data_IF_730058785449
#
_entry.id   IF_730058785449
#
_cell.length_a   1.000
_cell.length_b   1.000
_cell.length_c   1.000
_cell.angle_alpha   90.00
_cell.angle_beta   90.00
_cell.angle_gamma   90.00
#
_symmetry.space_group_name_H-M   'P 1'
#
loop_
_entity.id
_entity.type
_entity.pdbx_description
1 polymer ?
#
# COMPACT_ATOMS: atom_id res chain seq x y z
N UNK A 1 9.88 -2.33 -18.52
CA UNK A 1 8.63 -1.35 -18.64
C UNK A 1 8.23 -0.46 -17.48
N UNK A 2 8.97 -1.11 -15.95
CA UNK A 2 8.65 0.11 -15.01
C UNK A 2 9.46 1.26 -14.64
N UNK A 3 10.32 1.54 -15.23
CA UNK A 3 10.93 3.02 -15.19
C UNK A 3 10.24 3.86 -15.95
N UNK A 4 9.17 3.62 -17.28
CA UNK A 4 8.95 4.63 -18.00
C UNK A 4 7.46 5.07 -17.04
N UNK A 5 6.90 4.23 -16.44
CA UNK A 5 5.72 4.82 -15.23
C UNK A 5 5.81 5.78 -14.24
N UNK A 6 7.32 5.42 -13.43
CA UNK A 6 7.87 6.10 -12.16
C UNK A 6 7.97 7.41 -13.02
N UNK A 7 8.72 7.81 -14.30
CA UNK A 7 8.80 8.96 -14.96
C UNK A 7 8.40 9.41 -15.05
N UNK A 8 7.16 8.89 -15.64
CA UNK A 8 5.75 10.07 -16.13
C UNK A 8 5.04 10.08 -15.11
N UNK A 9 4.98 9.38 -14.11
CA UNK A 9 4.60 9.87 -12.78
C UNK A 9 4.74 11.05 -12.55
N UNK A 10 6.08 11.46 -12.35
CA UNK A 10 7.08 12.59 -11.85
C UNK A 10 6.97 13.65 -12.60
N UNK A 11 6.91 13.35 -14.23
CA UNK A 11 6.26 14.10 -15.00
C UNK A 11 4.36 14.92 -15.03
N UNK A 12 3.76 14.23 -14.08
CA UNK A 12 2.48 14.56 -14.10
C UNK A 12 2.16 15.42 -13.19
N UNK A 13 0.53 15.92 -13.22
CA UNK A 13 0.01 16.83 -12.68
C UNK A 13 0.33 16.55 -10.98
N UNK A 14 0.44 15.66 -10.47
CA UNK A 14 0.31 14.76 -9.51
C UNK A 14 1.84 14.62 -8.73
N UNK A 15 2.76 14.63 -9.71
CA UNK A 15 4.39 14.28 -9.71
C UNK A 15 4.70 15.15 -8.01
N UNK A 16 4.98 14.37 -7.22
CA UNK A 16 5.63 14.48 -5.45
C UNK A 16 4.22 13.89 -4.08
N UNK A 17 3.23 13.22 -5.30
CA UNK A 17 1.49 12.66 -4.48
C UNK A 17 1.73 11.28 -3.94
N UNK A 18 1.82 10.86 -3.06
CA UNK A 18 1.39 9.21 -2.90
C UNK A 18 0.21 9.22 -3.33
N UNK A 19 -0.81 8.31 -4.14
CA UNK A 19 -1.65 8.18 -4.40
C UNK A 19 -1.94 6.62 -6.03
N UNK A 20 -3.21 7.13 -6.19
CA UNK A 20 -3.34 6.82 -8.23
C UNK A 20 -4.84 7.41 -8.37
N UNK A 21 -4.34 7.12 -9.75
CA UNK A 21 -5.64 7.85 -9.61
C UNK A 21 -7.04 7.34 -10.27
N UNK A 22 -6.90 6.19 -10.20
CA UNK A 22 -8.19 5.58 -9.63
C UNK A 22 -7.64 4.26 -8.76
N UNK A 23 -9.08 4.78 -7.47
CA UNK A 23 -9.53 3.16 -6.73
C UNK A 23 -9.19 2.05 -7.21
N UNK A 24 -8.41 0.99 -6.54
CA UNK A 24 -8.30 -0.17 -7.15
C UNK A 24 -8.87 -1.23 -5.74
N UNK A 25 -8.38 -2.65 -6.19
CA UNK A 25 -8.77 -3.45 -4.72
C UNK A 25 -7.47 -4.28 -4.61
N UNK A 26 -6.93 -4.14 -3.40
CA UNK A 26 -6.10 -5.58 -2.78
C UNK A 26 -6.73 -6.52 -2.54
N UNK A 27 -6.64 -7.67 -3.36
CA UNK A 27 -8.00 -8.75 -3.14
C UNK A 27 -9.22 -8.46 -3.23
N UNK A 28 -10.42 -8.38 -1.88
CA UNK A 28 -11.58 -7.82 -1.78
C UNK A 28 -11.68 -6.56 -1.24
N UNK A 29 -10.41 -5.63 -0.76
CA UNK A 29 -10.43 -4.79 -0.36
C UNK A 29 -10.47 -3.18 -1.12
N UNK A 30 -11.16 -2.54 -1.24
CA UNK A 30 -10.83 -1.22 -1.88
C UNK A 30 -9.82 -0.14 -1.79
N UNK A 31 -8.83 0.22 -2.14
CA UNK A 31 -8.16 0.97 -1.28
C UNK A 31 -8.60 2.26 -2.07
N UNK A 32 -8.37 3.33 -1.24
CA UNK A 32 -8.50 4.50 -0.86
C UNK A 32 -7.02 4.71 -1.71
N UNK A 33 -7.29 5.48 -2.86
CA UNK A 33 -5.80 5.92 -3.71
C UNK A 33 -5.48 6.99 -3.95
N UNK A 34 -6.58 8.13 -3.54
CA UNK A 34 -6.79 9.60 -3.84
C UNK A 34 -5.54 10.48 -3.00
N UNK A 35 -5.00 11.56 -4.14
CA UNK A 35 -3.28 11.96 -3.73
C UNK A 35 -3.20 12.25 -2.55
N UNK A 36 -2.20 12.19 -2.00
CA UNK A 36 -1.67 12.66 -0.69
C UNK A 36 -0.05 13.60 -0.67
N UNK A 37 0.03 14.53 -0.09
CA UNK A 37 1.77 15.03 -0.03
C UNK A 37 2.47 14.03 1.12
N UNK A 38 1.89 14.15 1.76
CA UNK A 38 2.02 13.60 3.42
C UNK A 38 2.08 11.65 3.27
N UNK A 39 3.50 11.04 3.02
CA UNK A 39 3.36 9.33 3.17
C UNK A 39 2.94 8.87 4.66
N UNK A 40 3.38 9.73 5.30
CA UNK A 40 2.93 9.29 6.52
C UNK A 40 1.15 8.78 6.93
N UNK A 41 0.49 10.38 6.73
CA UNK A 41 -0.34 10.32 6.76
C UNK A 41 -1.31 9.40 5.65
N UNK A 42 -0.71 9.51 4.50
CA UNK A 42 -1.32 8.60 3.12
C UNK A 42 -1.73 7.05 3.51
N UNK A 43 -0.24 6.28 3.84
CA UNK A 43 -0.21 4.63 4.85
C UNK A 43 -0.83 4.89 5.84
N UNK A 44 -0.69 5.92 7.27
CA UNK A 44 -1.82 5.46 8.39
C UNK A 44 -3.07 5.69 8.01
N UNK A 45 -3.73 6.69 7.15
CA UNK A 45 -5.24 6.90 7.10
C UNK A 45 -5.34 5.94 5.94
N UNK A 46 -5.03 5.64 4.74
CA UNK A 46 -5.26 4.95 3.64
C UNK A 46 -4.60 3.50 3.80
N UNK A 47 -4.17 2.85 4.31
CA UNK A 47 -4.02 1.65 4.52
C UNK A 47 -4.15 0.82 5.63
N UNK A 48 -3.27 1.39 6.72
CA UNK A 48 -3.12 1.03 8.23
C UNK A 48 -4.78 0.90 8.64
N UNK A 49 -5.26 2.10 9.31
CA UNK A 49 -6.76 2.66 9.25
C UNK A 49 -7.89 1.83 8.97
N UNK A 50 -7.91 1.53 7.24
CA UNK A 50 -8.83 1.30 6.80
C UNK A 50 -8.99 -0.51 6.95
N UNK A 51 -7.92 -1.04 7.10
CA UNK A 51 -7.64 -2.51 7.60
C UNK A 51 -8.47 -2.49 8.92
N UNK A 52 -7.97 -2.01 9.92
CA UNK A 52 -8.33 -2.15 11.27
C UNK A 52 -9.94 -2.12 11.40
N UNK A 53 -10.31 -0.87 11.06
CA UNK A 53 -11.96 -0.45 10.61
C UNK A 53 -12.43 -1.41 9.98
N UNK A 54 -11.97 -2.42 8.90
CA UNK A 54 -13.00 -3.75 8.46
C UNK A 54 -12.68 -5.00 9.20
N UNK A 55 -11.72 -4.73 9.78
CA UNK A 55 -12.03 -5.71 11.10
C UNK A 55 -12.54 -5.59 12.06
N UNK A 56 -12.92 -4.20 12.42
CA UNK A 56 -13.92 -4.40 13.53
C UNK A 56 -15.31 -4.11 12.77
N UNK A 57 -15.76 -3.51 11.77
CA UNK A 57 -17.00 -3.32 10.96
C UNK A 57 -17.55 -4.01 9.97
N UNK A 58 -16.86 -5.19 9.14
CA UNK A 58 -17.30 -5.98 7.85
C UNK A 58 -17.68 -7.10 8.97
N UNK A 59 -19.27 -7.00 8.19
CA UNK A 59 -20.03 -8.08 9.40
C UNK A 59 -19.29 -9.46 8.41
N UNK A 60 -18.74 -10.06 7.37
CA UNK A 60 -18.82 -10.75 6.97
C UNK A 60 -17.55 -11.57 7.74
N UNK A 61 -16.40 -10.39 8.46
CA UNK A 61 -15.58 -10.89 8.94
C UNK A 61 -15.76 -10.85 10.60
N UNK A 62 -16.88 -10.48 11.05
CA UNK A 62 -17.38 -10.79 12.28
C UNK A 62 -16.96 -11.46 13.48
N UNK A 63 -17.30 -13.00 12.92
CA UNK A 63 -16.34 -13.91 13.22
C UNK A 63 -15.01 -14.16 13.72
N UNK A 64 -14.30 -13.23 12.50
CA UNK A 64 -12.96 -12.93 12.55
C UNK A 64 -12.51 -11.83 13.91
N UNK A 65 -13.62 -11.13 14.04
CA UNK A 65 -13.48 -9.79 14.92
C UNK A 65 -12.93 -10.75 16.73
N UNK A 66 -14.57 -11.23 16.89
CA UNK A 66 -13.99 -12.14 18.39
C UNK A 66 -12.84 -12.87 18.42
N UNK A 67 -12.67 -13.15 17.15
CA UNK A 67 -10.89 -14.28 17.17
C UNK A 67 -9.52 -13.57 16.91
N UNK A 68 -9.75 -12.56 16.72
CA UNK A 68 -8.82 -11.23 16.43
C UNK A 68 -9.13 -10.01 17.31
N UNK A 69 -9.84 -10.07 18.44
CA UNK A 69 -9.66 -8.87 19.59
C UNK A 69 -8.47 -8.60 20.27
N UNK A 70 -7.82 -9.63 20.64
CA UNK A 70 -6.14 -9.31 21.06
C UNK A 70 -5.62 -8.22 19.83
N UNK A 71 -5.20 -8.62 18.63
CA UNK A 71 -4.97 -8.21 17.46
C UNK A 71 -5.56 -6.69 17.06
N UNK A 72 -6.96 -6.36 17.24
CA UNK A 72 -7.44 -5.32 16.75
C UNK A 72 -6.90 -4.06 18.28
N UNK A 73 -7.19 -4.73 19.73
CA UNK A 73 -6.41 -3.67 20.79
C UNK A 73 -5.14 -3.85 20.51
N UNK A 74 -4.45 -4.60 20.43
CA UNK A 74 -2.91 -4.25 20.17
C UNK A 74 -2.66 -3.33 19.00
N UNK A 75 -3.79 -3.22 17.78
CA UNK A 75 -3.31 -2.19 16.22
C UNK A 75 -3.91 -0.74 17.10
N UNK A 76 -4.73 -0.85 18.02
CA UNK A 76 -5.18 0.03 18.13
C UNK A 76 -4.09 0.63 19.58
N UNK A 77 -3.69 0.56 20.16
CA UNK A 77 -2.86 0.85 21.07
C UNK A 77 -1.62 1.73 20.31
N UNK A 78 -1.22 0.85 19.19
CA UNK A 78 0.45 1.09 18.24
C UNK A 78 -0.23 2.07 17.11
N UNK A 79 -1.33 1.95 16.67
CA UNK A 79 -1.67 3.31 15.97
C UNK A 79 -1.34 4.44 16.45
N UNK A 80 -1.84 5.64 17.40
CA UNK A 80 -0.80 6.39 17.13
C UNK A 80 0.47 6.99 17.67
N UNK A 81 1.29 5.54 17.46
CA UNK A 81 2.95 5.97 17.77
C UNK A 81 3.10 5.32 16.40
N UNK A 82 2.22 5.60 15.27
CA UNK A 82 3.30 4.89 13.95
C UNK A 82 3.53 6.15 13.07
N UNK A 83 3.42 7.39 13.41
CA UNK A 83 3.84 8.48 12.94
C UNK A 83 4.99 8.62 13.22
N UNK A 84 5.43 8.16 14.58
CA UNK A 84 6.69 8.38 15.42
C UNK A 84 7.89 7.55 14.55
N UNK A 85 7.42 5.94 14.19
CA UNK A 85 8.04 5.28 13.83
C UNK A 85 8.20 5.77 12.51
N UNK A 86 7.26 6.30 11.27
CA UNK A 86 6.94 6.67 9.62
C UNK A 86 7.49 7.59 9.73
N UNK A 87 7.70 8.52 10.56
CA UNK A 87 8.32 10.34 10.18
C UNK A 87 10.19 10.16 10.54
N UNK A 88 10.85 9.22 10.77
CA UNK A 88 12.17 8.92 10.88
C UNK A 88 12.56 8.62 9.67
N UNK A 89 11.47 8.30 8.76
CA UNK A 89 11.78 7.29 7.80
C UNK A 89 11.44 8.48 6.65
N UNK A 90 10.41 9.15 7.28
CA UNK A 90 9.92 10.07 5.95
C UNK A 90 11.17 11.34 4.88
N UNK A 91 12.20 11.81 5.35
CA UNK A 91 13.27 12.29 4.52
C UNK A 91 13.65 11.46 3.56
N UNK A 92 13.33 10.05 3.35
CA UNK A 92 14.00 9.27 2.51
C UNK A 92 13.39 8.08 2.04
N UNK A 93 12.23 8.37 2.06
CA UNK A 93 10.90 8.22 0.89
C UNK A 93 11.04 9.05 -0.42
N UNK A 94 10.99 8.15 -1.34
CA UNK A 94 11.44 8.63 -2.70
C UNK A 94 9.94 7.97 -3.31
N UNK A 95 8.94 8.14 -4.14
CA UNK A 95 8.00 8.12 -4.55
C UNK A 95 8.37 7.40 -5.94
N UNK A 96 7.72 5.71 -5.98
CA UNK A 96 8.14 4.63 -6.57
C UNK A 96 7.01 3.42 -7.08
N UNK A 97 6.47 3.40 -7.98
CA UNK A 97 5.45 2.72 -8.25
C UNK A 97 5.68 1.71 -8.30
N UNK A 98 4.77 0.78 -7.47
CA UNK A 98 4.67 -0.35 -6.60
C UNK A 98 3.68 -1.03 -7.17
N UNK A 99 3.84 -2.82 -7.29
CA UNK A 99 3.07 -3.75 -7.73
C UNK A 99 2.32 -3.76 -6.75
N UNK A 100 1.67 -3.47 -5.59
CA UNK A 100 0.66 -4.01 -4.29
C UNK A 100 0.50 -5.14 -3.77
N UNK A 101 0.80 -6.07 -4.93
CA UNK A 101 0.73 -7.01 -4.03
C UNK A 101 1.85 -8.14 -4.38
N UNK A 102 3.44 -8.19 -4.74
CA UNK A 102 4.19 -8.48 -5.39
C UNK A 102 4.74 -9.48 -3.71
N UNK A 103 4.14 -10.94 -4.46
CA UNK A 103 4.15 -12.30 -3.30
C UNK A 103 4.88 -13.34 -4.31
N UNK A 104 4.72 -14.56 -3.66
CA UNK A 104 5.50 -15.53 -4.66
C UNK A 104 4.72 -16.51 -5.15
N UNK A 105 3.39 -15.93 -5.89
CA UNK A 105 2.21 -16.23 -6.54
C UNK A 105 2.04 -15.26 -7.76
N UNK A 106 2.70 -14.49 -7.79
CA UNK A 106 2.15 -13.28 -8.43
C UNK A 106 3.49 -12.61 -9.26
N UNK A 107 4.48 -13.69 -9.35
CA UNK A 107 5.22 -13.73 -10.44
C UNK A 107 5.54 -14.70 -11.08
N UNK A 108 6.24 -15.58 -12.23
CA UNK A 108 6.96 -16.33 -13.01
C UNK A 108 7.82 -15.87 -14.21
N UNK A 109 8.74 -16.49 -14.30
CA UNK A 109 9.53 -16.82 -15.35
C UNK A 109 9.33 -17.76 -16.50
N UNK A 110 9.68 -17.29 -18.26
CA UNK A 110 8.84 -17.38 -19.09
C UNK A 110 10.02 -18.51 -19.60
N UNK A 111 9.62 -19.27 -20.71
CA UNK A 111 11.13 -20.21 -21.71
C UNK A 111 12.38 -19.12 -21.88
N UNK A 112 12.00 -17.98 -21.64
CA UNK A 112 13.43 -17.10 -21.96
C UNK A 112 13.88 -16.59 -21.17
N UNK A 113 13.64 -16.86 -19.55
CA UNK A 113 14.01 -16.53 -18.50
C UNK A 113 13.62 -15.17 -18.09
N UNK A 114 12.60 -14.16 -19.00
CA UNK A 114 11.57 -13.08 -18.33
C UNK A 114 11.03 -13.25 -17.74
N UNK A 115 11.05 -12.66 -16.41
CA UNK A 115 9.99 -12.01 -15.18
C UNK A 115 8.66 -11.27 -15.57
N UNK A 116 7.40 -12.19 -15.56
CA UNK A 116 6.38 -11.57 -15.62
C UNK A 116 6.12 -11.87 -14.33
N UNK A 117 5.24 -10.43 -13.66
CA UNK A 117 4.30 -9.93 -12.90
C UNK A 117 3.02 -10.06 -13.45
N UNK A 118 2.31 -10.23 -12.41
CA UNK A 118 0.55 -10.82 -12.80
C UNK A 118 -0.33 -10.29 -11.41
N UNK A 119 -1.24 -9.95 -11.35
CA UNK A 119 -2.10 -10.04 -10.29
C UNK A 119 -1.90 -8.93 -9.82
N UNK A 120 -1.34 -7.91 -10.16
CA UNK A 120 -1.18 -5.95 -9.53
C UNK A 120 -2.63 -6.05 -9.51
N UNK A 121 -2.96 -5.16 -8.25
CA UNK A 121 -4.39 -4.65 -8.59
C UNK A 121 -4.56 -3.81 -9.59
N UNK A 122 -5.53 -4.30 -10.65
CA UNK A 122 -5.72 -4.24 -12.14
C UNK A 122 -5.71 -2.29 -12.61
N UNK A 123 -4.20 -2.37 -12.98
CA UNK A 123 -3.71 -1.04 -13.10
C UNK A 123 -2.82 -0.72 -11.66
N UNK A 124 -1.86 -1.18 -11.52
CA UNK A 124 -0.62 -1.25 -10.42
C UNK A 124 -0.92 -0.06 -9.47
N UNK A 125 -0.58 -0.20 -8.44
CA UNK A 125 -0.78 0.26 -6.73
C UNK A 125 0.36 0.94 -6.72
N UNK A 126 0.38 2.02 -6.39
CA UNK A 126 1.08 3.12 -5.26
C UNK A 126 2.55 3.21 -5.57
N UNK A 127 2.76 4.53 -4.89
CA UNK A 127 4.29 4.85 -4.84
C UNK A 127 4.93 4.72 -3.23
N UNK A 128 6.10 4.52 -3.28
CA UNK A 128 6.93 4.49 -2.64
C UNK A 128 7.68 3.57 -1.77
N UNK A 129 8.85 2.98 -1.33
CA UNK A 129 9.09 2.41 -0.45
C UNK A 129 10.62 3.25 0.13
N UNK A 130 11.00 2.54 1.49
CA UNK A 130 11.94 3.44 1.64
C UNK A 130 13.45 3.13 0.84
N UNK A 131 14.36 4.00 1.04
CA UNK A 131 15.72 3.29 0.16
C UNK A 131 16.45 2.59 0.70
N UNK A 132 16.08 1.99 1.77
CA UNK A 132 16.92 0.79 2.21
C UNK A 132 15.81 -0.23 3.44
N UNK A 133 15.87 -1.21 2.64
CA UNK A 133 15.89 -2.44 3.97
C UNK A 133 16.82 -2.43 4.51
N UNK A 134 16.67 -2.89 5.97
CA UNK A 134 17.43 -2.96 7.00
C UNK A 134 16.98 -4.62 7.71
#
# INVERSE_FOLDING_TARGET
MHQISAEKHRLSPHGGLFGFHVNNFFVHTEQDNAWNSDWCSFYLEKRLKTVLLRMKCDTDLINHYDKNMELILLCDRLIPYVPWFLNTAQAQIQLCLLHGDFNGRNWSIDENDNLTMFDGPYEVDIYAMPHTFI
#
